data_IF_307997334701
#
_entry.id   IF_307997334701
#
_cell.length_a   1.000
_cell.length_b   1.000
_cell.length_c   1.000
_cell.angle_alpha   90.00
_cell.angle_beta   90.00
_cell.angle_gamma   90.00
#
_symmetry.space_group_name_H-M   'P 1'
#
loop_
_entity.id
_entity.type
_entity.pdbx_description
1 polymer ?
#
# COMPACT_ATOMS: atom_id res chain seq x y z
N UNK A 1 -33.33 -55.18 -36.67
CA UNK A 1 -32.08 -53.79 -37.36
C UNK A 1 -32.92 -52.46 -36.85
N UNK A 2 -31.71 -51.76 -36.60
CA UNK A 2 -31.99 -49.98 -36.68
C UNK A 2 -31.81 -49.77 -34.82
N UNK A 3 -30.89 -50.09 -34.30
CA UNK A 3 -30.14 -49.07 -33.32
C UNK A 3 -30.46 -47.28 -33.66
N UNK A 4 -30.63 -46.63 -32.50
CA UNK A 4 -30.61 -45.24 -32.91
C UNK A 4 -29.96 -44.79 -30.88
N UNK A 5 -28.70 -44.62 -30.77
CA UNK A 5 -28.10 -43.87 -29.72
C UNK A 5 -28.32 -42.72 -28.98
N UNK A 6 -29.02 -42.31 -27.93
CA UNK A 6 -29.07 -40.77 -27.59
C UNK A 6 -27.82 -39.99 -26.89
N UNK A 7 -27.32 -39.53 -27.95
CA UNK A 7 -26.49 -38.66 -27.44
C UNK A 7 -26.39 -37.36 -26.84
N UNK A 8 -26.19 -37.50 -25.63
CA UNK A 8 -26.65 -36.14 -24.66
C UNK A 8 -25.40 -35.29 -25.10
N UNK A 9 -25.57 -34.45 -25.87
CA UNK A 9 -24.99 -32.95 -26.32
C UNK A 9 -24.77 -32.02 -25.05
N UNK A 10 -23.63 -32.40 -24.14
CA UNK A 10 -23.28 -30.80 -23.15
C UNK A 10 -22.61 -29.96 -23.68
N UNK A 11 -23.56 -29.09 -23.79
CA UNK A 11 -23.38 -27.62 -24.19
C UNK A 11 -22.53 -27.04 -23.33
N UNK A 12 -20.96 -27.12 -23.34
CA UNK A 12 -20.24 -26.48 -22.33
C UNK A 12 -20.39 -24.58 -22.78
N UNK A 13 -21.50 -23.82 -22.66
CA UNK A 13 -21.57 -22.38 -23.04
C UNK A 13 -20.39 -21.59 -22.22
N UNK A 14 -18.92 -21.68 -22.81
CA UNK A 14 -18.40 -20.71 -22.25
C UNK A 14 -18.92 -18.84 -22.37
N UNK A 15 -19.12 -18.80 -21.04
CA UNK A 15 -19.47 -17.55 -20.23
C UNK A 15 -18.32 -16.67 -20.53
N UNK A 16 -18.08 -15.81 -21.64
CA UNK A 16 -17.20 -14.51 -21.88
C UNK A 16 -17.35 -13.69 -20.56
N UNK A 17 -16.31 -13.92 -19.60
CA UNK A 17 -15.91 -12.90 -18.62
C UNK A 17 -16.02 -11.83 -19.38
N UNK A 18 -17.15 -11.06 -19.54
CA UNK A 18 -16.87 -9.27 -19.78
C UNK A 18 -15.99 -9.03 -18.29
N UNK A 19 -15.07 -8.54 -18.74
CA UNK A 19 -14.40 -7.85 -17.36
C UNK A 19 -15.07 -6.70 -16.91
N UNK A 20 -15.67 -7.13 -15.93
CA UNK A 20 -16.57 -6.13 -14.80
C UNK A 20 -15.65 -4.75 -14.40
N UNK A 21 -16.00 -3.45 -15.41
CA UNK A 21 -15.26 -2.64 -14.58
C UNK A 21 -15.52 -2.55 -13.84
N UNK A 22 -15.20 -1.79 -12.70
CA UNK A 22 -15.65 -1.23 -11.37
C UNK A 22 -16.68 -0.08 -11.65
N UNK A 23 -17.95 -0.34 -11.48
CA UNK A 23 -19.33 0.95 -11.50
C UNK A 23 -18.86 2.47 -11.46
N UNK A 24 -17.33 2.65 -10.60
CA UNK A 24 -16.54 3.63 -10.24
C UNK A 24 -16.00 4.52 -11.36
N UNK A 25 -15.57 3.40 -12.80
CA UNK A 25 -14.87 4.04 -13.77
C UNK A 25 -15.78 4.75 -14.77
N UNK A 26 -17.55 4.35 -14.56
CA UNK A 26 -17.96 4.45 -16.24
C UNK A 26 -18.28 6.25 -15.29
N UNK A 27 -18.91 6.89 -14.31
CA UNK A 27 -18.97 7.94 -13.88
C UNK A 27 -17.80 9.07 -13.44
N UNK A 28 -16.80 8.47 -14.09
CA UNK A 28 -15.31 9.37 -14.01
C UNK A 28 -15.20 10.10 -15.07
N UNK A 29 -15.93 11.87 -14.91
CA UNK A 29 -15.47 12.85 -15.80
C UNK A 29 -14.39 13.49 -15.43
N UNK A 30 -13.69 14.10 -16.80
CA UNK A 30 -11.68 13.88 -16.65
C UNK A 30 -11.92 15.33 -16.38
N UNK A 31 -10.90 15.59 -14.51
CA UNK A 31 -11.08 16.17 -13.81
C UNK A 31 -9.82 16.81 -13.97
N UNK A 32 -9.22 18.05 -14.34
CA UNK A 32 -7.41 18.57 -14.36
C UNK A 32 -7.13 18.68 -13.37
N UNK A 33 -6.73 18.00 -12.70
CA UNK A 33 -6.30 18.23 -11.34
C UNK A 33 -4.96 18.89 -11.34
N UNK A 34 -4.47 19.90 -10.30
CA UNK A 34 -3.14 19.93 -10.12
C UNK A 34 -2.66 19.57 -8.85
N UNK A 35 -1.14 18.99 -9.05
CA UNK A 35 -0.87 18.71 -7.73
C UNK A 35 0.66 19.25 -7.50
N UNK A 36 0.65 19.93 -6.49
CA UNK A 36 1.95 20.26 -6.14
C UNK A 36 2.86 19.41 -5.36
N UNK A 37 3.88 18.86 -5.63
CA UNK A 37 4.76 18.08 -4.79
C UNK A 37 5.98 18.80 -4.64
N UNK A 38 6.23 19.10 -3.21
CA UNK A 38 7.05 19.94 -2.69
C UNK A 38 8.37 19.07 -2.85
N UNK A 39 9.49 19.41 -3.34
CA UNK A 39 10.96 18.45 -3.10
C UNK A 39 11.14 18.29 -1.68
N UNK A 40 11.19 17.28 -1.22
CA UNK A 40 11.56 16.73 -0.17
C UNK A 40 13.09 17.41 0.14
N UNK A 41 13.29 18.25 1.31
CA UNK A 41 14.26 18.58 1.74
C UNK A 41 14.75 17.66 2.77
N UNK A 42 15.93 17.13 2.76
CA UNK A 42 16.81 16.06 3.52
C UNK A 42 16.67 16.68 4.49
N UNK A 43 16.13 15.98 6.03
CA UNK A 43 16.44 16.31 7.33
C UNK A 43 17.91 16.34 7.50
N UNK A 44 18.63 17.11 8.43
CA UNK A 44 19.67 16.89 8.73
C UNK A 44 20.10 15.80 10.11
N UNK A 45 21.10 15.61 10.80
CA UNK A 45 21.03 14.51 11.76
C UNK A 45 20.39 14.88 13.25
N UNK A 46 19.97 16.27 13.18
CA UNK A 46 19.29 16.75 14.07
C UNK A 46 18.07 17.21 14.26
N UNK A 47 17.30 16.70 13.30
CA UNK A 47 15.87 17.12 13.05
C UNK A 47 15.50 16.74 14.22
N UNK A 48 15.39 15.39 14.60
CA UNK A 48 14.41 15.09 15.67
C UNK A 48 14.85 15.87 17.22
N UNK A 49 16.03 16.13 16.90
CA UNK A 49 16.34 16.96 18.46
C UNK A 49 15.93 18.54 18.50
N UNK A 50 15.67 19.01 17.34
CA UNK A 50 14.96 20.21 16.91
C UNK A 50 13.45 20.64 17.41
N UNK A 51 13.00 18.89 17.44
CA UNK A 51 11.44 18.90 17.90
C UNK A 51 11.26 19.30 19.50
N UNK A 52 10.06 19.77 19.29
CA UNK A 52 9.53 20.61 20.43
C UNK A 52 9.12 19.54 21.46
N UNK A 53 9.19 19.15 22.92
CA UNK A 53 8.29 17.67 23.13
C UNK A 53 7.87 18.16 24.60
N UNK A 54 7.12 17.79 25.02
CA UNK A 54 5.85 17.73 26.15
C UNK A 54 7.20 17.48 27.34
N UNK A 55 7.60 17.57 28.35
CA UNK A 55 8.26 16.79 29.95
C UNK A 55 8.23 15.55 29.83
N UNK A 56 9.28 14.47 30.23
CA UNK A 56 8.59 13.02 30.10
C UNK A 56 8.82 12.22 28.73
N UNK A 57 9.02 12.82 27.37
CA UNK A 57 8.55 12.35 26.18
C UNK A 57 10.38 12.71 25.37
N UNK A 58 10.32 11.37 24.83
CA UNK A 58 11.81 11.53 23.85
C UNK A 58 11.34 11.51 22.23
N UNK A 59 11.61 11.64 21.13
CA UNK A 59 11.67 11.44 19.81
C UNK A 59 13.09 10.84 19.37
N UNK A 60 13.00 10.02 18.71
CA UNK A 60 14.15 9.37 17.35
C UNK A 60 13.82 9.09 16.31
N UNK A 61 14.94 9.38 15.57
CA UNK A 61 14.25 8.47 13.52
C UNK A 61 14.44 7.16 13.93
N UNK A 62 12.91 6.76 13.99
CA UNK A 62 13.13 5.29 13.52
C UNK A 62 13.01 4.33 12.16
N UNK A 63 13.17 5.62 11.05
CA UNK A 63 13.43 4.71 9.82
C UNK A 63 13.72 6.21 9.14
N UNK A 64 14.41 5.99 8.22
CA UNK A 64 14.94 7.25 6.99
C UNK A 64 15.10 7.05 5.61
N UNK A 65 15.45 7.91 5.18
CA UNK A 65 15.66 7.42 3.23
C UNK A 65 14.79 6.72 2.45
N UNK A 66 12.96 6.83 2.82
CA UNK A 66 12.01 5.88 2.51
C UNK A 66 11.63 6.72 1.31
N UNK A 67 11.78 8.25 0.85
CA UNK A 67 11.54 9.06 -0.75
C UNK A 67 10.11 9.38 0.09
N UNK A 68 9.16 8.93 -1.19
CA UNK A 68 7.83 9.68 -0.58
C UNK A 68 6.59 9.33 0.43
N UNK A 69 7.42 9.00 1.43
CA UNK A 69 6.61 8.37 2.35
C UNK A 69 5.20 9.22 3.00
N UNK A 70 4.04 8.51 3.16
CA UNK A 70 2.72 9.30 3.51
C UNK A 70 2.02 8.56 4.65
N UNK A 71 1.04 7.32 4.73
CA UNK A 71 0.70 7.22 5.59
C UNK A 71 1.57 6.00 6.25
N UNK A 72 1.11 5.81 7.07
CA UNK A 72 1.91 4.20 8.18
C UNK A 72 0.77 3.75 8.63
N UNK A 73 0.82 2.62 8.99
CA UNK A 73 -0.38 1.58 9.40
C UNK A 73 0.78 0.52 10.17
N UNK A 74 0.71 0.27 11.49
CA UNK A 74 0.95 -1.00 12.50
C UNK A 74 0.35 -1.76 12.85
N UNK A 75 1.40 -3.03 12.15
CA UNK A 75 0.73 -4.21 12.42
C UNK A 75 0.50 -4.69 14.00
N UNK A 76 -0.76 -5.71 14.34
CA UNK A 76 -0.44 -6.31 15.72
C UNK A 76 1.49 -6.97 15.91
N UNK A 77 1.68 -7.06 15.05
CA UNK A 77 2.99 -7.98 15.38
C UNK A 77 4.46 -6.64 15.63
N UNK A 78 3.71 -5.34 15.35
CA UNK A 78 4.54 -4.39 15.33
C UNK A 78 5.33 -3.97 14.19
N UNK A 79 4.95 -4.95 13.13
CA UNK A 79 5.70 -4.22 11.39
C UNK A 79 4.92 -2.84 11.65
N UNK A 80 5.33 -2.22 10.38
CA UNK A 80 4.98 -0.77 9.94
C UNK A 80 4.75 -0.81 8.52
N UNK A 81 3.83 -0.45 7.86
CA UNK A 81 4.08 -0.77 6.84
C UNK A 81 3.60 1.21 6.36
N UNK A 82 3.99 1.14 4.84
CA UNK A 82 4.18 3.11 4.91
C UNK A 82 4.56 2.69 3.16
N UNK A 83 2.59 3.64 3.11
CA UNK A 83 2.66 3.78 1.45
C UNK A 83 3.45 4.73 0.86
N UNK A 84 3.83 4.97 -0.56
CA UNK A 84 5.01 5.35 -1.60
C UNK A 84 4.64 6.22 -2.77
N UNK A 85 3.45 6.95 -2.60
CA UNK A 85 2.79 7.67 -3.35
C UNK A 85 3.88 7.42 -4.98
N UNK A 86 5.04 8.80 -5.11
CA UNK A 86 5.54 8.70 -6.15
C UNK A 86 6.00 7.16 -6.05
N UNK A 87 6.81 6.60 -5.53
CA UNK A 87 7.23 5.28 -5.59
C UNK A 87 6.38 4.23 -6.26
N UNK A 88 5.19 4.41 -5.91
CA UNK A 88 3.61 3.76 -6.26
C UNK A 88 3.90 2.62 -5.62
N UNK A 89 4.32 2.36 -4.41
CA UNK A 89 4.15 0.54 -3.51
C UNK A 89 4.29 1.28 -2.08
N UNK A 90 3.96 -0.16 -1.48
CA UNK A 90 4.03 0.11 0.21
C UNK A 90 4.75 -0.73 0.57
N UNK A 91 5.65 -0.19 1.19
CA UNK A 91 6.59 -1.24 1.73
C UNK A 91 6.52 -1.37 3.40
N UNK A 92 7.03 -2.58 3.82
CA UNK A 92 7.17 -3.28 5.23
C UNK A 92 8.47 -2.82 5.68
N UNK A 93 8.49 -2.59 6.88
CA UNK A 93 9.06 -2.65 7.89
C UNK A 93 9.42 -3.05 9.15
N UNK A 94 10.48 -3.38 10.13
CA UNK A 94 10.43 -4.22 11.00
C UNK A 94 11.63 -3.45 12.32
N UNK A 95 11.32 -3.99 13.25
CA UNK A 95 12.68 -3.26 13.90
C UNK A 95 12.22 -5.21 15.34
N UNK A 96 13.43 -6.03 14.76
CA UNK A 96 13.01 -7.39 15.14
C UNK A 96 14.16 -7.55 16.46
N UNK A 97 14.87 -6.43 16.91
CA UNK A 97 16.00 -6.03 17.65
C UNK A 97 14.80 -5.92 18.92
N UNK A 98 14.24 -4.65 18.90
CA UNK A 98 13.18 -4.57 19.57
C UNK A 98 14.25 -2.74 20.30
N UNK A 99 15.03 -2.46 19.69
CA UNK A 99 15.75 -1.61 19.84
C UNK A 99 15.09 -0.16 19.40
N UNK A 100 14.10 0.30 18.95
CA UNK A 100 13.37 1.33 18.31
C UNK A 100 14.04 1.77 17.49
N UNK A 101 14.51 1.11 16.21
CA UNK A 101 14.64 1.04 14.93
C UNK A 101 14.47 0.30 14.15
N UNK A 102 13.88 0.88 12.82
CA UNK A 102 14.07 -0.53 11.59
C UNK A 102 15.01 -1.01 10.93
N UNK A 103 14.92 -2.27 11.18
CA UNK A 103 16.47 -3.53 10.72
C UNK A 103 16.00 -3.68 9.51
N UNK A 104 17.16 -3.11 8.70
CA UNK A 104 17.08 -3.90 7.08
C UNK A 104 16.44 -2.99 6.17
N UNK A 105 16.37 -3.37 5.19
CA UNK A 105 16.08 -2.61 4.29
C UNK A 105 14.51 -2.38 3.98
N UNK A 106 13.87 -1.24 3.39
CA UNK A 106 12.20 -2.26 3.04
C UNK A 106 11.85 -2.72 2.49
N UNK A 107 10.73 -3.95 2.68
CA UNK A 107 10.53 -4.72 1.76
C UNK A 107 8.84 -4.01 1.26
N UNK A 108 9.15 -4.02 -0.44
CA UNK A 108 8.11 -3.75 -0.99
C UNK A 108 7.09 -4.68 -1.51
N UNK A 109 5.73 -4.93 -0.86
CA UNK A 109 4.64 -5.51 -0.43
C UNK A 109 3.74 -5.46 -1.25
N UNK A 110 3.49 -4.50 -2.02
CA UNK A 110 2.11 -3.39 -3.00
C UNK A 110 2.67 -3.09 -4.07
N UNK A 111 2.66 -3.38 -5.16
CA UNK A 111 2.99 -1.93 -6.44
C UNK A 111 2.04 -1.76 -7.01
N UNK A 112 1.44 -0.65 -7.06
CA UNK A 112 0.28 -0.32 -7.77
C UNK A 112 0.61 1.68 -7.85
N UNK A 113 -0.28 2.09 -9.00
CA UNK A 113 -0.15 4.13 -9.16
C UNK A 113 -1.59 4.45 -8.06
N UNK A 114 -1.32 5.69 -7.53
CA UNK A 114 -1.83 6.12 -6.87
C UNK A 114 -2.28 5.44 -5.74
N UNK A 115 -1.40 5.04 -4.85
CA UNK A 115 -1.02 4.34 -3.55
C UNK A 115 -1.21 5.69 -2.65
N UNK A 116 -2.33 5.73 -1.70
CA UNK A 116 -1.82 7.14 -0.76
C UNK A 116 -2.50 6.54 0.68
N UNK A 117 -3.76 6.82 0.74
CA UNK A 117 -4.40 5.60 2.50
C UNK A 117 -4.08 4.41 2.26
N UNK A 118 -3.76 4.31 3.39
CA UNK A 118 -3.44 2.53 3.95
C UNK A 118 -4.19 2.67 5.55
N UNK A 119 -4.63 0.88 5.62
CA UNK A 119 -4.75 1.12 7.10
C UNK A 119 -4.57 -0.50 7.00
N UNK A 120 -4.97 -1.39 8.43
CA UNK A 120 -5.09 -2.81 8.79
C UNK A 120 -6.27 -2.76 9.28
N UNK A 121 -7.33 -3.41 8.64
CA UNK A 121 -8.64 -4.14 9.52
C UNK A 121 -8.77 -5.62 9.42
N UNK A 122 -9.18 -6.44 10.13
CA UNK A 122 -9.05 -8.46 10.32
C UNK A 122 -8.11 -8.38 9.67
N UNK A 123 -6.48 -8.26 10.06
CA UNK A 123 -5.53 -8.88 9.29
C UNK A 123 -6.05 -8.57 7.76
N UNK A 124 -6.15 -7.54 7.32
CA UNK A 124 -5.93 -7.23 5.61
C UNK A 124 -5.43 -6.08 5.39
N UNK A 125 -4.72 -5.76 4.51
CA UNK A 125 -4.67 -4.53 4.36
C UNK A 125 -5.34 -3.44 3.72
N UNK A 126 -6.37 -2.32 3.41
CA UNK A 126 -6.91 -1.61 2.50
C UNK A 126 -6.01 -0.39 1.87
#
# INVERSE_FOLDING_TARGET
MKLIPLATLFFLTATTATAQSSPEDNDKQPVRAWFNELTPIKPGSDFASKLKLPRGYRVSVWAQDLGNARMIAVAPGGDVYVSRRSEADIVRLVDRNGDGRADGPPVAIVNRPGLHGLTIHNGQLY
#
